data_IF_236225487902
#
_entry.id   IF_236225487902
#
_cell.length_a   1.000
_cell.length_b   1.000
_cell.length_c   1.000
_cell.angle_alpha   90.00
_cell.angle_beta   90.00
_cell.angle_gamma   90.00
#
_symmetry.space_group_name_H-M   'P 1'
#
loop_
_entity.id
_entity.type
_entity.pdbx_description
1 polymer ?
#
# COMPACT_ATOMS: atom_id res chain seq x y z
N UNK A 1 -4.10 -1.08 3.53
CA UNK A 1 -2.78 -0.12 3.24
C UNK A 1 -3.41 1.74 3.35
N UNK A 2 -2.44 2.37 2.89
CA UNK A 2 -2.50 3.41 3.78
C UNK A 2 -3.06 4.12 2.12
N UNK A 3 -3.18 3.98 0.76
CA UNK A 3 -3.48 4.54 -0.33
C UNK A 3 -4.64 5.23 -0.36
N UNK A 4 -4.50 6.29 -1.09
CA UNK A 4 -6.48 7.07 -0.59
C UNK A 4 -7.20 6.29 -1.74
N UNK A 5 -6.98 5.11 -2.48
CA UNK A 5 -8.36 4.74 -3.11
C UNK A 5 -8.86 3.29 -2.03
N UNK A 6 -7.87 3.29 -1.02
CA UNK A 6 -8.18 2.22 0.40
C UNK A 6 -8.20 3.41 1.67
N UNK A 7 -8.85 4.50 1.74
CA UNK A 7 -8.90 5.37 2.77
C UNK A 7 -9.71 6.77 2.61
N UNK A 8 -9.12 6.99 1.49
CA UNK A 8 -10.37 8.34 1.13
C UNK A 8 -11.58 8.20 1.08
N UNK A 9 -12.24 7.53 0.96
CA UNK A 9 -13.97 7.37 1.85
C UNK A 9 -13.97 7.71 3.88
N UNK A 10 -13.00 7.20 4.64
CA UNK A 10 -12.85 7.43 5.84
C UNK A 10 -13.27 8.85 6.25
N UNK A 11 -13.22 9.89 5.73
CA UNK A 11 -14.01 11.15 6.94
C UNK A 11 -15.54 11.02 5.97
N UNK A 12 -15.79 10.83 4.61
CA UNK A 12 -16.58 10.17 4.34
C UNK A 12 -17.70 9.49 5.21
N UNK A 13 -17.18 8.81 6.14
CA UNK A 13 -17.92 7.97 6.73
C UNK A 13 -18.10 8.55 8.11
N UNK A 14 -16.99 9.36 8.80
CA UNK A 14 -17.39 10.12 9.86
C UNK A 14 -18.26 11.45 9.53
N UNK A 15 -18.69 11.80 8.55
CA UNK A 15 -19.15 12.85 7.43
C UNK A 15 -21.16 12.12 7.88
N UNK A 16 -21.23 10.98 7.32
CA UNK A 16 -22.29 10.01 7.42
C UNK A 16 -22.97 9.14 8.90
N UNK A 17 -21.84 10.12 9.80
CA UNK A 17 -22.33 9.45 11.26
C UNK A 17 -21.97 8.64 11.92
N UNK A 18 -20.77 7.39 10.81
CA UNK A 18 -20.40 6.44 11.91
C UNK A 18 -18.88 7.04 12.93
N UNK A 19 -19.18 6.24 13.50
CA UNK A 19 -18.14 6.91 15.16
C UNK A 19 -17.25 4.99 15.76
N UNK A 20 -18.03 4.17 15.00
CA UNK A 20 -17.66 2.75 15.24
C UNK A 20 -15.91 2.90 15.06
N UNK A 21 -15.21 1.83 15.90
CA UNK A 21 -13.48 1.67 15.59
C UNK A 21 -13.29 1.71 14.13
N UNK A 22 -12.19 2.31 13.41
CA UNK A 22 -11.44 1.74 12.30
C UNK A 22 -10.12 0.74 12.85
N UNK A 23 -9.54 0.31 12.21
CA UNK A 23 -8.33 -0.65 12.66
C UNK A 23 -7.66 -0.35 11.18
N UNK A 24 -6.13 -1.34 11.64
CA UNK A 24 -5.24 -1.11 10.37
C UNK A 24 -3.85 -1.89 11.51
N UNK A 25 -2.99 -1.73 10.36
CA UNK A 25 -1.40 -2.20 10.99
C UNK A 25 -0.92 -0.96 11.48
N UNK A 26 -0.05 -1.21 12.32
CA UNK A 26 1.01 0.33 13.19
C UNK A 26 1.40 1.04 12.14
N UNK A 27 1.83 0.60 11.16
CA UNK A 27 2.97 1.47 10.00
C UNK A 27 1.43 2.69 8.85
N UNK A 28 0.15 1.68 8.81
CA UNK A 28 -0.64 2.02 8.17
C UNK A 28 -1.66 3.12 8.85
N UNK A 29 -1.17 2.71 10.23
CA UNK A 29 -2.55 3.54 11.16
C UNK A 29 -1.22 5.10 11.29
N UNK A 30 0.00 5.09 10.99
CA UNK A 30 0.50 6.51 11.04
C UNK A 30 0.66 6.83 9.47
N UNK A 31 0.91 6.16 8.53
CA UNK A 31 0.01 7.00 7.77
C UNK A 31 -0.74 7.54 7.07
N UNK A 32 -2.12 7.17 7.33
CA UNK A 32 -3.59 7.46 6.81
C UNK A 32 -3.84 9.06 6.60
N UNK A 33 -3.38 9.69 8.12
CA UNK A 33 -3.46 10.87 7.95
C UNK A 33 -2.97 12.14 7.24
N UNK A 34 -1.79 11.56 7.06
CA UNK A 34 -0.82 12.15 5.92
C UNK A 34 -1.39 11.80 4.30
N UNK A 35 -1.94 10.91 4.34
CA UNK A 35 -2.45 10.60 2.89
C UNK A 35 -3.80 10.90 2.87
N UNK A 36 -4.74 11.26 3.70
CA UNK A 36 -5.90 11.98 3.68
C UNK A 36 -5.75 13.62 3.40
N UNK A 37 -4.71 13.75 4.08
CA UNK A 37 -4.92 15.32 3.71
C UNK A 37 -4.15 15.76 2.72
N UNK A 38 -3.00 14.89 2.20
CA UNK A 38 -3.06 15.10 0.63
C UNK A 38 -3.38 15.22 -0.43
N UNK A 39 -4.73 13.95 -0.48
CA UNK A 39 -5.66 13.68 -1.06
C UNK A 39 -6.56 15.04 -0.97
N UNK A 40 -7.37 15.37 0.03
CA UNK A 40 -8.35 16.35 0.22
C UNK A 40 -7.57 17.62 -0.26
N UNK A 41 -6.14 17.86 -0.11
CA UNK A 41 -5.71 19.23 -0.88
C UNK A 41 -5.74 18.65 -2.45
N UNK A 42 -5.15 17.60 -2.77
CA UNK A 42 -5.14 17.41 -4.48
C UNK A 42 -6.57 17.95 -4.93
N UNK A 43 -7.53 17.10 -4.30
CA UNK A 43 -8.56 17.07 -5.21
C UNK A 43 -9.35 18.77 -4.95
N UNK A 44 -9.26 19.21 -3.85
CA UNK A 44 -9.78 20.67 -3.77
C UNK A 44 -9.15 21.91 -5.11
N UNK A 45 -8.19 21.86 -4.56
CA UNK A 45 -6.82 22.69 -5.61
C UNK A 45 -7.49 22.10 -7.08
N UNK A 46 -8.04 20.64 -7.32
CA UNK A 46 -8.30 20.44 -8.80
C UNK A 46 -10.08 21.04 -9.01
N UNK A 47 -10.37 21.38 -8.08
CA UNK A 47 -11.85 21.84 -7.93
C UNK A 47 -13.15 20.86 -7.58
N UNK A 48 -12.67 20.05 -7.15
CA UNK A 48 -13.49 18.56 -6.34
C UNK A 48 -13.95 19.16 -5.56
N UNK A 49 -15.66 18.99 -5.58
CA UNK A 49 -16.42 19.21 -3.94
C UNK A 49 -16.27 18.06 -3.52
N UNK A 50 -15.53 18.16 -1.99
CA UNK A 50 -15.29 16.99 -0.97
C UNK A 50 -16.83 16.42 -0.63
N UNK A 51 -17.43 15.23 -0.21
CA UNK A 51 -18.84 14.86 0.24
C UNK A 51 -18.19 15.16 2.11
N UNK A 52 -17.32 15.93 2.49
CA UNK A 52 -17.18 16.09 3.65
C UNK A 52 -16.20 17.32 4.55
N UNK A 53 -16.37 17.77 5.64
CA UNK A 53 -15.82 18.84 5.99
C UNK A 53 -14.18 18.58 6.45
N UNK A 54 -13.30 19.60 6.94
CA UNK A 54 -12.10 19.72 7.44
C UNK A 54 -12.38 18.82 9.31
N UNK A 55 -13.54 18.74 9.65
CA UNK A 55 -14.12 18.38 11.00
C UNK A 55 -14.00 16.88 10.67
N UNK A 56 -14.66 16.22 9.62
CA UNK A 56 -14.50 14.89 9.55
C UNK A 56 -13.49 14.36 9.15
N UNK A 57 -12.27 15.17 8.39
CA UNK A 57 -11.40 14.28 8.40
C UNK A 57 -10.56 14.35 9.84
N UNK A 58 -10.38 16.03 10.48
CA UNK A 58 -9.67 15.63 11.44
C UNK A 58 -10.37 14.33 12.40
N UNK A 59 -11.28 13.56 12.55
CA UNK A 59 -11.88 12.85 13.40
C UNK A 59 -11.74 11.57 13.06
N UNK A 60 -10.85 11.22 11.50
CA UNK A 60 -10.53 9.88 11.65
C UNK A 60 -9.35 9.43 12.18
N UNK A 61 -10.00 8.74 13.47
CA UNK A 61 -9.18 8.04 14.38
C UNK A 61 -8.51 6.22 13.90
N UNK A 62 -7.44 5.84 13.89
CA UNK A 62 -7.29 4.49 13.11
C UNK A 62 -6.60 4.15 13.73
N UNK A 63 -6.97 2.51 15.20
CA UNK A 63 -6.38 2.04 15.81
C UNK A 63 -5.73 1.18 15.16
N UNK A 64 -3.86 1.27 15.81
CA UNK A 64 -3.06 0.36 15.24
C UNK A 64 -3.62 -1.28 15.50
N UNK A 65 -3.43 -2.12 15.13
CA UNK A 65 -3.86 -3.85 15.18
C UNK A 65 -2.33 -4.20 14.53
N UNK A 66 -1.63 -5.39 15.39
CA UNK A 66 -0.75 -6.38 15.27
C UNK A 66 -0.73 -7.48 14.30
N UNK A 67 -0.12 -7.70 13.60
CA UNK A 67 -0.45 -9.19 12.46
C UNK A 67 -0.77 -10.66 13.66
N UNK A 68 -1.60 -11.07 12.56
CA UNK A 68 -1.78 -12.34 13.28
C UNK A 68 -3.46 -12.31 13.42
N UNK A 69 -3.84 -13.55 14.02
CA UNK A 69 -5.53 -14.04 14.21
C UNK A 69 -6.22 -13.67 15.52
N UNK A 70 -7.31 -12.66 15.41
CA UNK A 70 -7.92 -12.41 16.24
C UNK A 70 -9.52 -12.37 15.92
N UNK A 71 -10.22 -12.41 17.21
CA UNK A 71 -11.56 -12.29 17.32
C UNK A 71 -12.29 -10.86 16.86
N UNK A 72 -12.99 -10.60 16.09
CA UNK A 72 -13.79 -8.86 16.14
C UNK A 72 -14.35 -8.62 17.13
N UNK A 73 -14.10 -7.75 17.87
CA UNK A 73 -15.12 -7.32 18.31
C UNK A 73 -16.29 -6.98 18.20
N UNK A 74 -17.44 -7.16 19.27
CA UNK A 74 -18.87 -7.08 18.98
C UNK A 74 -19.42 -7.96 17.62
N UNK A 75 -18.62 -9.00 16.87
CA UNK A 75 -19.13 -9.86 15.93
C UNK A 75 -18.86 -11.26 16.51
N UNK A 76 -18.91 -11.67 17.27
CA UNK A 76 -19.34 -13.09 18.14
C UNK A 76 -18.66 -13.74 16.58
N UNK A 77 -18.21 -15.29 16.81
CA UNK A 77 -18.19 -16.34 16.16
C UNK A 77 -17.18 -15.76 14.70
N UNK A 78 -16.89 -14.31 14.52
CA UNK A 78 -16.09 -13.87 13.23
C UNK A 78 -14.21 -13.84 13.75
N UNK A 79 -13.73 -13.99 13.41
CA UNK A 79 -12.38 -14.03 13.19
C UNK A 79 -11.69 -13.64 12.18
N UNK A 80 -10.95 -12.28 12.11
CA UNK A 80 -9.79 -11.95 11.18
C UNK A 80 -8.25 -12.79 11.24
N UNK A 81 -7.79 -12.98 10.09
CA UNK A 81 -6.70 -13.09 10.26
C UNK A 81 -5.39 -12.27 9.50
N UNK A 82 -4.52 -11.50 9.73
CA UNK A 82 -3.59 -10.45 8.72
C UNK A 82 -1.95 -10.95 8.68
N UNK A 83 -1.83 -11.00 7.24
CA UNK A 83 -0.61 -11.19 6.79
C UNK A 83 -0.18 -10.04 5.83
N UNK A 84 1.41 -9.58 5.52
CA UNK A 84 1.55 -8.90 4.63
C UNK A 84 1.39 -9.05 3.50
N UNK A 85 0.87 -8.20 2.80
CA UNK A 85 0.49 -8.61 0.97
C UNK A 85 1.49 -7.81 0.04
N UNK A 86 3.17 -7.51 1.43
CA UNK A 86 4.22 -7.01 0.27
C UNK A 86 3.84 -5.73 -0.73
N UNK A 87 2.82 -5.11 -0.71
CA UNK A 87 2.44 -3.88 -1.88
C UNK A 87 3.17 -2.90 -1.62
N UNK A 88 3.03 -2.60 -0.17
CA UNK A 88 3.92 -1.28 0.65
C UNK A 88 3.77 -1.47 2.37
N UNK A 89 4.77 -0.85 3.23
CA UNK A 89 4.99 -0.93 4.30
C UNK A 89 3.34 -1.05 4.92
N UNK A 90 3.13 -1.98 5.54
CA UNK A 90 1.97 -2.36 6.76
C UNK A 90 0.87 -2.59 5.56
N UNK A 91 0.81 -2.84 4.71
CA UNK A 91 -0.11 -3.41 3.71
C UNK A 91 -0.66 -5.38 3.65
N UNK A 92 -1.58 -5.17 3.92
CA UNK A 92 -1.64 -6.42 4.75
C UNK A 92 -2.95 -7.11 3.69
N UNK A 93 -3.19 -8.64 3.21
CA UNK A 93 -4.18 -9.73 2.95
C UNK A 93 -5.00 -9.70 4.17
N UNK A 94 -6.11 -10.12 4.21
CA UNK A 94 -6.91 -10.40 5.05
C UNK A 94 -8.20 -11.68 4.81
N UNK A 95 -8.02 -12.64 6.06
CA UNK A 95 -8.95 -13.80 5.53
C UNK A 95 -10.03 -13.58 7.23
N UNK A 96 -11.16 -13.31 6.61
CA UNK A 96 -12.48 -13.25 7.46
C UNK A 96 -12.63 -14.78 7.39
N UNK A 97 -12.97 -15.31 8.66
CA UNK A 97 -13.88 -16.84 9.36
C UNK A 97 -15.06 -16.96 10.40
N UNK A 98 -15.96 -17.08 9.67
CA UNK A 98 -17.11 -17.30 10.39
C UNK A 98 -17.21 -18.86 10.58
N UNK A 99 -17.43 -18.79 11.75
CA UNK A 99 -17.68 -20.19 12.53
C UNK A 99 -19.09 -21.24 11.92
N UNK A 100 -20.22 -20.62 11.25
CA UNK A 100 -21.10 -21.22 10.65
C UNK A 100 -21.09 -20.99 8.67
N UNK A 101 -20.53 -19.89 8.43
CA UNK A 101 -20.73 -19.18 7.24
C UNK A 101 -19.31 -19.53 6.29
N UNK A 102 -18.64 -20.22 6.84
CA UNK A 102 -17.22 -20.34 5.88
C UNK A 102 -16.31 -19.41 6.24
N UNK A 103 -15.32 -19.11 5.09
CA UNK A 103 -14.66 -18.06 5.28
C UNK A 103 -14.07 -17.27 3.61
N UNK A 104 -13.73 -16.35 4.05
CA UNK A 104 -13.16 -15.17 2.43
C UNK A 104 -12.17 -14.63 2.91
N UNK A 105 -10.92 -14.80 2.09
CA UNK A 105 -9.96 -14.38 1.42
C UNK A 105 -10.25 -13.11 0.63
N UNK A 106 -9.51 -11.57 1.57
CA UNK A 106 -9.28 -10.34 0.66
C UNK A 106 -7.82 -10.03 0.59
N UNK A 107 -7.57 -10.06 -0.80
CA UNK A 107 -6.01 -9.73 -0.91
C UNK A 107 -5.56 -8.31 -0.36
N UNK A 108 -6.34 -7.11 -0.76
CA UNK A 108 -6.01 -6.03 -1.03
C UNK A 108 -4.85 -6.03 -2.03
N UNK A 109 -4.31 -4.46 -2.23
CA UNK A 109 -3.03 -4.79 -3.31
C UNK A 109 -2.04 -5.63 -2.76
N UNK A 110 -1.35 -6.30 -3.69
CA UNK A 110 -0.19 -7.45 -3.36
C UNK A 110 1.13 -6.97 -4.43
N UNK A 111 1.48 -7.32 -3.87
CA UNK A 111 3.15 -7.68 -4.48
C UNK A 111 4.02 -9.24 -4.07
N UNK A 112 4.07 -10.26 -4.61
CA UNK A 112 4.56 -11.55 -4.23
C UNK A 112 5.79 -11.28 -4.81
N UNK A 113 6.45 -10.39 -5.19
CA UNK A 113 7.71 -10.46 -6.09
C UNK A 113 8.85 -9.23 -5.58
N UNK A 114 8.27 -8.29 -4.61
CA UNK A 114 9.08 -7.51 -3.65
C UNK A 114 10.14 -7.92 -3.07
N UNK A 115 10.91 -6.89 -2.72
CA UNK A 115 12.28 -7.15 -2.58
C UNK A 115 12.55 -6.46 -1.49
N UNK A 116 12.20 -5.46 -0.44
CA UNK A 116 12.39 -5.40 0.52
C UNK A 116 11.05 -5.99 1.08
N UNK A 117 9.63 -5.87 0.73
CA UNK A 117 8.48 -6.60 1.41
C UNK A 117 7.95 -8.02 1.23
N UNK A 118 8.73 -8.76 2.07
CA UNK A 118 7.96 -10.20 1.56
C UNK A 118 6.36 -9.81 1.66
N UNK A 119 5.74 -10.57 1.36
CA UNK A 119 4.32 -11.30 1.36
C UNK A 119 4.65 -12.62 2.02
N UNK A 120 3.50 -12.21 3.14
CA UNK A 120 3.43 -13.81 4.08
C UNK A 120 1.76 -14.91 3.24
N UNK A 121 2.41 -16.02 2.98
CA UNK A 121 1.69 -17.16 2.21
C UNK A 121 0.31 -16.82 2.86
N UNK A 122 -0.37 -16.80 1.95
CA UNK A 122 -2.05 -17.05 1.43
C UNK A 122 -2.31 -17.83 2.30
N UNK A 123 -2.99 -17.74 3.07
CA UNK A 123 -4.08 -19.36 3.38
C UNK A 123 -5.46 -19.45 2.19
N UNK A 124 -5.40 -20.28 2.89
CA UNK A 124 -6.85 -21.21 1.80
C UNK A 124 -8.14 -20.36 2.74
N UNK A 125 -9.49 -19.75 1.55
CA UNK A 125 -10.51 -19.16 1.91
C UNK A 125 -11.54 -19.83 0.96
N UNK A 126 -12.92 -19.87 1.54
CA UNK A 126 -13.82 -20.82 0.59
C UNK A 126 -14.16 -19.73 -0.31
N UNK A 127 -14.16 -18.33 0.04
CA UNK A 127 -14.26 -17.25 -1.14
C UNK A 127 -12.94 -16.65 -1.36
N UNK A 128 -12.33 -15.93 -2.29
CA UNK A 128 -11.53 -15.34 -2.83
C UNK A 128 -12.00 -13.75 -3.04
N UNK A 129 -11.77 -12.43 -2.95
CA UNK A 129 -11.43 -11.55 -3.59
C UNK A 129 -10.07 -11.02 -3.43
N UNK A 130 -9.72 -11.03 -4.87
CA UNK A 130 -8.43 -11.07 -5.52
C UNK A 130 -8.25 -9.56 -6.34
N UNK A 131 -7.24 -8.79 -5.91
CA UNK A 131 -6.31 -7.79 -7.17
C UNK A 131 -6.36 -8.08 -8.24
N UNK A 132 -6.21 -7.84 -9.41
CA UNK A 132 -5.74 -7.98 -10.99
C UNK A 132 -5.42 -7.17 -11.54
N UNK A 133 -4.58 -6.20 -10.83
CA UNK A 133 -4.21 -4.60 -11.77
C UNK A 133 -3.03 -5.48 -12.71
N UNK A 134 -2.53 -6.39 -12.46
CA UNK A 134 -1.37 -6.72 -13.37
C UNK A 134 -1.75 -8.10 -14.01
N UNK A 135 -3.07 -8.78 -14.37
CA UNK A 135 -3.57 -10.25 -14.53
C UNK A 135 -3.33 -10.01 -16.37
N UNK A 136 -3.50 -9.02 -16.99
CA UNK A 136 -2.88 -9.06 -18.35
C UNK A 136 -1.40 -9.11 -18.88
N UNK A 137 -0.63 -8.88 -17.87
CA UNK A 137 0.86 -8.83 -17.77
C UNK A 137 1.49 -10.10 -17.67
N UNK A 138 2.59 -10.50 -18.79
CA UNK A 138 3.52 -11.61 -18.44
C UNK A 138 4.34 -11.49 -18.80
N UNK A 139 4.97 -10.26 -17.79
CA UNK A 139 6.09 -9.89 -18.09
C UNK A 139 6.69 -10.31 -16.80
N UNK A 140 7.60 -10.92 -16.16
CA UNK A 140 8.57 -11.05 -14.66
C UNK A 140 9.05 -9.85 -14.97
N UNK A 141 8.40 -9.44 -13.45
CA UNK A 141 9.01 -8.22 -12.10
C UNK A 141 10.88 -8.18 -12.63
N UNK A 142 11.49 -9.02 -12.18
CA UNK A 142 12.99 -9.35 -12.45
C UNK A 142 12.95 -9.40 -13.97
N UNK A 143 12.43 -9.29 -14.66
CA UNK A 143 12.86 -8.87 -16.49
C UNK A 143 12.76 -7.53 -16.99
N UNK A 144 11.50 -6.85 -16.05
CA UNK A 144 11.45 -5.33 -16.17
C UNK A 144 12.22 -4.64 -15.41
N UNK A 145 12.57 -4.89 -14.44
CA UNK A 145 13.90 -4.63 -13.27
C UNK A 145 15.19 -4.63 -14.19
N UNK A 146 15.70 -5.55 -14.93
CA UNK A 146 16.92 -6.10 -15.71
C UNK A 146 17.08 -5.19 -16.59
N UNK A 147 15.62 -4.58 -17.45
CA UNK A 147 15.54 -3.82 -18.83
C UNK A 147 15.97 -2.60 -18.46
N UNK A 148 15.26 -2.06 -17.16
CA UNK A 148 15.11 -0.50 -16.81
C UNK A 148 17.02 -0.25 -16.21
N UNK A 149 17.62 -1.29 -15.60
CA UNK A 149 18.93 -1.49 -15.24
C UNK A 149 19.78 -0.95 -16.42
N UNK A 150 19.43 -1.65 -17.49
CA UNK A 150 20.14 -1.67 -18.93
C UNK A 150 20.13 -0.36 -19.35
N UNK A 151 18.77 0.08 -19.36
CA UNK A 151 18.86 1.45 -20.24
C UNK A 151 19.29 2.46 -19.30
N UNK A 152 19.01 2.38 -17.72
CA UNK A 152 19.68 3.51 -16.56
C UNK A 152 21.56 3.19 -16.85
N UNK A 153 22.11 2.05 -16.98
CA UNK A 153 23.57 1.97 -17.16
C UNK A 153 23.78 2.43 -18.54
N UNK A 154 23.27 2.50 -20.04
CA UNK A 154 23.50 2.75 -21.31
C UNK A 154 23.53 4.66 -21.07
N UNK A 155 22.66 4.51 -20.66
CA UNK A 155 22.18 6.61 -20.74
C UNK A 155 23.16 7.08 -19.87
N UNK A 156 23.53 6.89 -18.28
CA UNK A 156 24.81 7.07 -17.58
C UNK A 156 25.78 6.93 -18.40
N UNK A 157 26.36 5.29 -18.76
CA UNK A 157 27.54 5.40 -20.10
C UNK A 157 27.74 6.74 -21.07
N UNK A 158 26.52 7.20 -21.65
CA UNK A 158 26.22 7.94 -22.42
C UNK A 158 26.10 9.61 -21.78
N UNK A 159 26.45 9.73 -20.45
CA UNK A 159 26.72 10.92 -19.93
C UNK A 159 24.76 11.81 -19.59
N UNK A 160 23.81 10.75 -19.74
CA UNK A 160 22.69 11.09 -19.68
C UNK A 160 21.72 11.33 -18.36
N UNK A 161 21.24 11.25 -18.01
CA UNK A 161 20.59 11.77 -16.56
C UNK A 161 19.13 10.73 -16.86
N UNK A 162 18.85 9.80 -15.80
CA UNK A 162 17.48 9.25 -16.04
C UNK A 162 16.80 9.79 -14.84
N UNK A 163 15.27 9.92 -15.06
CA UNK A 163 14.53 10.46 -13.85
C UNK A 163 13.15 9.42 -13.82
N UNK A 164 13.17 9.05 -12.79
CA UNK A 164 12.43 7.70 -12.65
C UNK A 164 10.97 8.79 -11.68
N UNK A 165 9.55 8.75 -12.26
CA UNK A 165 8.68 9.28 -11.38
C UNK A 165 8.43 7.96 -10.98
N UNK A 166 8.46 7.79 -9.63
CA UNK A 166 7.80 6.08 -8.71
C UNK A 166 7.05 6.73 -7.59
N UNK A 167 6.08 6.55 -6.83
CA UNK A 167 5.45 6.40 -6.17
C UNK A 167 6.44 6.43 -4.44
N UNK A 168 6.25 7.70 -3.50
CA UNK A 168 7.78 7.66 -2.71
C UNK A 168 7.37 6.47 -1.49
N UNK A 169 6.55 5.17 -2.06
CA UNK A 169 6.23 4.35 -0.61
C UNK A 169 6.09 2.97 -1.55
N UNK A 170 6.50 1.66 -1.22
CA UNK A 170 6.45 0.51 -1.67
C UNK A 170 7.48 0.59 -2.75
N UNK A 171 6.66 0.55 -4.24
CA UNK A 171 7.89 0.23 -5.37
C UNK A 171 8.80 1.13 -5.37
N UNK A 172 8.97 2.20 -5.31
CA UNK A 172 10.06 3.23 -5.53
C UNK A 172 11.19 3.08 -4.57
N UNK A 173 10.61 3.01 -2.98
CA UNK A 173 12.07 2.50 -2.10
C UNK A 173 12.69 1.18 -2.89
N UNK A 174 11.58 0.09 -3.14
CA UNK A 174 12.22 -1.03 -4.15
C UNK A 174 12.96 -1.19 -4.99
N UNK A 175 12.93 -0.14 -5.85
CA UNK A 175 13.61 0.24 -6.81
C UNK A 175 15.25 1.30 -6.89
N UNK A 176 14.61 1.68 -5.62
CA UNK A 176 15.94 2.78 -5.48
C UNK A 176 16.96 1.84 -4.67
N UNK A 177 16.40 0.91 -3.91
CA UNK A 177 17.20 -0.16 -3.56
C UNK A 177 18.21 -1.07 -4.36
N UNK A 178 17.42 -1.26 -5.46
CA UNK A 178 17.67 -2.51 -6.69
C UNK A 178 19.07 -1.85 -7.72
N UNK A 179 18.64 -0.69 -7.60
CA UNK A 179 19.34 0.70 -8.19
C UNK A 179 20.92 0.85 -7.60
N UNK A 180 20.57 1.36 -6.61
CA UNK A 180 21.99 1.25 -5.88
C UNK A 180 22.57 0.26 -5.25
N UNK A 181 22.05 -1.11 -6.07
CA UNK A 181 22.89 -2.23 -5.40
C UNK A 181 23.29 -3.00 -6.91
N UNK A 182 23.09 -2.21 -7.87
CA UNK A 182 23.53 -2.76 -9.56
C UNK A 182 23.96 -1.95 -10.12
N UNK A 183 23.92 -0.90 -9.61
CA UNK A 183 24.57 0.39 -10.25
C UNK A 183 25.72 0.31 -9.93
N UNK A 184 27.15 0.91 -10.51
CA UNK A 184 28.53 1.37 -10.11
C UNK A 184 28.47 2.26 -9.15
N UNK A 185 29.40 2.37 -8.16
CA UNK A 185 29.58 3.07 -6.97
C UNK A 185 29.49 4.71 -7.12
N UNK A 186 30.33 4.92 -8.13
CA UNK A 186 30.18 6.18 -8.47
C UNK A 186 29.08 7.15 -9.36
N UNK A 187 27.76 6.06 -9.55
CA UNK A 187 26.94 6.81 -10.15
C UNK A 187 26.07 7.36 -9.29
N UNK A 188 25.87 9.11 -9.01
CA UNK A 188 25.39 9.66 -7.78
C UNK A 188 23.54 8.77 -8.69
N UNK A 189 23.30 8.40 -7.14
CA UNK A 189 21.53 8.19 -7.15
C UNK A 189 21.09 9.33 -6.25
N UNK A 190 19.94 9.99 -6.68
CA UNK A 190 19.03 11.34 -5.73
C UNK A 190 17.90 10.94 -5.66
N UNK A 191 17.25 10.37 -4.31
CA UNK A 191 16.14 10.49 -4.39
C UNK A 191 15.07 11.54 -3.43
N UNK A 192 13.84 11.84 -3.95
CA UNK A 192 13.00 12.88 -2.90
C UNK A 192 13.07 12.40 -1.59
N UNK A 193 13.04 13.38 -0.82
CA UNK A 193 12.84 12.91 1.36
C UNK A 193 11.96 11.84 1.34
N UNK A 194 10.86 12.03 0.97
CA UNK A 194 9.76 11.24 1.08
C UNK A 194 10.02 9.41 0.49
N UNK A 195 11.15 9.24 -0.26
CA UNK A 195 11.40 8.24 -0.50
C UNK A 195 12.13 7.52 0.38
N UNK A 196 12.70 8.58 0.73
CA UNK A 196 14.14 7.94 2.03
C UNK A 196 13.25 7.72 3.27
N UNK A 197 12.66 8.76 3.51
CA UNK A 197 12.10 8.63 5.11
C UNK A 197 10.96 7.15 4.79
N UNK A 198 10.38 6.27 3.76
CA UNK A 198 9.75 5.54 3.88
C UNK A 198 9.99 3.91 4.07
#
# INVERSE_FOLDING_TARGET
HAHEDHTAALPYLRALGYRGPVYATAPTAALVPGFLRKWASYSRNHGDRLPFGEQDLAEVRVTPLPLGTRQVPGLPGLTVTFGRSGHMLGSVWMRFAWERAGSLLYTGDMALEGRLLAADPLPKGEFLILECAYAGSRLAQDAQYRRLLELAAETVAGKGRVLLPVPPRGRGADLLFFLAEKLPQDVPLWAEGEVVDA
#
